data_IF_062314139186
#
_entry.id   IF_062314139186
#
_cell.length_a   1.000
_cell.length_b   1.000
_cell.length_c   1.000
_cell.angle_alpha   90.00
_cell.angle_beta   90.00
_cell.angle_gamma   90.00
#
_symmetry.space_group_name_H-M   'P 1'
#
loop_
_entity.id
_entity.type
_entity.pdbx_description
1 polymer ?
#
# COMPACT_ATOMS: atom_id res chain seq x y z
N UNK A 1 -20.42 26.80 -1.78
CA UNK A 1 -20.52 25.30 -1.20
C UNK A 1 -19.09 24.49 -1.55
N UNK A 2 -18.22 24.92 -0.21
CA UNK A 2 -16.58 24.51 -0.33
C UNK A 2 -16.79 22.76 -0.62
N UNK A 3 -16.09 22.01 -1.49
CA UNK A 3 -16.32 20.68 -1.73
C UNK A 3 -15.74 19.86 -0.27
N UNK A 4 -15.98 19.44 0.20
CA UNK A 4 -15.30 18.36 1.17
C UNK A 4 -14.11 17.96 0.34
N UNK A 5 -13.04 17.74 0.61
CA UNK A 5 -11.70 17.87 0.54
C UNK A 5 -11.79 16.28 1.28
N UNK A 6 -11.55 15.76 -0.20
CA UNK A 6 -11.70 14.34 -0.01
C UNK A 6 -10.56 13.38 1.05
N UNK A 7 -10.48 12.81 1.95
CA UNK A 7 -9.39 12.28 2.79
C UNK A 7 -8.61 11.03 1.44
N UNK A 8 -7.15 10.53 1.37
CA UNK A 8 -6.69 9.77 0.81
C UNK A 8 -5.63 9.13 1.55
N UNK A 9 -5.02 8.19 1.34
CA UNK A 9 -3.99 7.46 2.14
C UNK A 9 -2.66 7.76 1.50
N UNK A 10 -1.86 8.26 2.42
CA UNK A 10 -0.02 8.28 1.92
C UNK A 10 0.44 7.43 2.83
N UNK A 11 1.52 7.06 1.60
CA UNK A 11 2.93 6.47 2.54
C UNK A 11 3.93 7.18 2.05
N UNK A 12 4.77 7.13 3.22
CA UNK A 12 5.74 7.87 3.35
C UNK A 12 7.04 6.95 3.42
N UNK A 13 7.87 6.02 2.63
CA UNK A 13 8.83 5.05 3.04
C UNK A 13 10.33 5.98 3.84
N UNK A 14 10.58 7.02 3.70
CA UNK A 14 11.59 8.19 3.71
C UNK A 14 11.37 8.13 5.63
N UNK A 15 10.30 7.73 6.18
CA UNK A 15 9.63 8.18 7.76
C UNK A 15 9.50 6.92 8.62
N UNK A 16 9.68 5.69 7.67
CA UNK A 16 9.42 4.61 8.58
C UNK A 16 10.41 4.12 9.14
N UNK A 17 10.24 3.96 10.59
CA UNK A 17 10.86 3.36 11.49
C UNK A 17 10.99 2.07 12.07
N UNK A 18 10.59 1.05 11.40
CA UNK A 18 10.11 0.22 11.83
C UNK A 18 9.78 -0.49 13.26
N UNK A 19 8.75 0.44 13.66
CA UNK A 19 8.35 0.00 15.31
C UNK A 19 7.27 -0.67 15.30
N UNK A 20 6.50 -1.83 13.85
CA UNK A 20 5.54 -2.39 13.95
C UNK A 20 4.06 -2.23 14.24
N UNK A 21 3.80 -0.55 15.01
CA UNK A 21 2.92 -0.25 15.79
C UNK A 21 1.98 -0.41 14.73
N UNK A 22 2.05 -0.04 13.55
CA UNK A 22 1.12 -0.27 12.16
C UNK A 22 0.21 -1.78 11.91
N UNK A 23 1.36 -2.61 12.28
CA UNK A 23 1.15 -3.96 12.15
C UNK A 23 0.01 -4.65 13.10
N UNK A 24 0.74 -4.47 14.57
CA UNK A 24 -0.46 -4.12 16.04
C UNK A 24 -1.58 -4.15 15.81
N UNK A 25 -1.27 -2.07 15.31
CA UNK A 25 -2.69 -2.05 14.84
C UNK A 25 -3.79 -2.58 14.31
N UNK A 26 -3.13 -3.22 13.10
CA UNK A 26 -3.96 -3.57 12.17
C UNK A 26 -4.49 -5.06 12.31
N UNK A 27 -4.08 -5.83 13.10
CA UNK A 27 -4.52 -7.23 13.93
C UNK A 27 -5.46 -6.93 14.80
N UNK A 28 -5.75 -5.45 15.25
CA UNK A 28 -6.58 -5.24 16.28
C UNK A 28 -7.98 -4.74 15.61
N UNK A 29 -8.08 -4.26 14.10
CA UNK A 29 -9.07 -4.30 13.11
C UNK A 29 -10.62 -5.04 13.69
N UNK A 30 -11.25 -4.85 13.66
CA UNK A 30 -12.86 -5.59 13.63
C UNK A 30 -13.37 -6.70 12.62
N UNK A 31 -12.82 -6.07 11.63
CA UNK A 31 -12.95 -7.11 10.36
C UNK A 31 -12.18 -8.16 10.17
N UNK A 32 -10.64 -8.03 10.72
CA UNK A 32 -10.18 -9.68 10.54
C UNK A 32 -8.91 -9.44 11.92
N UNK A 33 -9.70 -9.31 13.01
CA UNK A 33 -9.29 -9.72 14.20
C UNK A 33 -8.50 -10.70 14.37
N UNK A 34 -7.33 -9.96 15.12
CA UNK A 34 -5.95 -10.96 15.03
C UNK A 34 -5.36 -11.31 14.03
N UNK A 35 -5.49 -10.64 13.01
CA UNK A 35 -4.23 -10.72 11.97
C UNK A 35 -4.36 -9.80 11.24
N UNK A 36 -3.02 -9.36 11.09
CA UNK A 36 -2.44 -8.39 10.49
C UNK A 36 -2.47 -8.15 9.14
N UNK A 37 -2.69 -7.65 8.23
CA UNK A 37 -3.01 -7.36 6.61
C UNK A 37 -2.18 -6.41 6.06
N UNK A 38 -1.47 -6.05 6.97
CA UNK A 38 0.10 -5.06 6.50
C UNK A 38 1.11 -5.86 7.25
N UNK A 39 2.46 -5.90 6.65
CA UNK A 39 3.71 -6.04 7.09
C UNK A 39 4.51 -4.68 6.86
N UNK A 40 5.85 -4.86 7.42
CA UNK A 40 6.80 -4.41 7.14
C UNK A 40 7.65 -5.13 6.26
N UNK A 41 8.78 -4.60 5.42
CA UNK A 41 9.30 -4.94 4.50
C UNK A 41 10.96 -4.63 4.51
N UNK A 42 11.80 -5.25 4.74
CA UNK A 42 13.15 -4.72 4.64
C UNK A 42 14.05 -4.58 3.55
N UNK A 43 14.60 -3.25 3.31
CA UNK A 43 15.53 -2.84 2.07
C UNK A 43 16.69 -2.66 2.55
N UNK A 44 17.45 -3.51 2.55
CA UNK A 44 18.86 -4.01 3.15
C UNK A 44 19.53 -2.80 1.76
N UNK A 45 20.34 -2.22 2.51
CA UNK A 45 21.36 -0.84 1.56
C UNK A 45 22.63 -1.19 2.01
N UNK A 46 23.58 -0.76 1.30
CA UNK A 46 24.90 -0.83 1.44
C UNK A 46 25.56 -0.11 2.67
N UNK A 47 24.77 0.51 3.24
CA UNK A 47 25.03 1.77 4.70
C UNK A 47 24.37 1.49 5.96
N UNK A 48 23.03 0.93 4.97
CA UNK A 48 21.66 1.19 6.12
C UNK A 48 20.63 0.07 5.89
N UNK A 49 19.73 -0.29 6.89
CA UNK A 49 18.54 -1.03 6.64
C UNK A 49 17.52 0.43 6.56
N UNK A 50 16.39 -0.19 5.76
CA UNK A 50 14.97 1.22 5.26
C UNK A 50 14.32 0.12 5.45
N UNK A 51 12.63 0.36 6.73
CA UNK A 51 11.80 0.28 6.38
C UNK A 51 10.58 0.36 5.69
N UNK A 52 10.00 -0.42 4.65
CA UNK A 52 8.34 0.05 4.18
C UNK A 52 7.31 -0.82 4.77
N UNK A 53 6.58 -0.09 5.07
CA UNK A 53 5.08 -0.60 5.66
C UNK A 53 4.55 -1.38 4.00
N UNK A 54 3.96 -2.30 4.06
CA UNK A 54 3.39 -2.89 2.58
C UNK A 54 2.23 -2.73 3.18
N UNK A 55 1.74 -1.77 2.62
CA UNK A 55 -0.42 -1.83 2.46
C UNK A 55 -0.94 -2.03 1.07
N UNK A 56 -2.07 -2.08 0.89
CA UNK A 56 -2.79 -2.74 -0.67
C UNK A 56 -2.84 -1.53 -0.74
N UNK A 57 -2.12 -1.28 -2.37
CA UNK A 57 -1.99 0.07 -3.32
C UNK A 57 -3.84 0.57 -3.60
N UNK A 58 -4.34 -0.56 -3.43
CA UNK A 58 -6.30 -0.61 -3.79
C UNK A 58 -5.93 -0.06 -5.56
N UNK A 59 -5.63 -0.69 -6.05
CA UNK A 59 -5.76 -0.54 -7.99
C UNK A 59 -6.87 -0.06 -8.40
N UNK A 60 -6.67 0.62 -9.72
CA UNK A 60 -7.94 0.65 -10.23
C UNK A 60 -8.30 -0.10 -11.22
N UNK A 61 -7.71 -1.03 -11.91
CA UNK A 61 -7.77 -2.27 -12.31
C UNK A 61 -7.23 -3.42 -11.79
N UNK A 62 -7.73 -3.96 -10.29
CA UNK A 62 -7.12 -4.13 -9.75
C UNK A 62 -7.35 -6.48 -10.41
N UNK A 63 -5.87 -6.59 -10.45
CA UNK A 63 -5.02 -7.76 -11.15
C UNK A 63 -6.28 -8.77 -10.27
N UNK A 64 -5.97 -8.44 -8.73
CA UNK A 64 -6.40 -9.75 -8.09
C UNK A 64 -7.54 -9.82 -7.89
N UNK A 65 -8.75 -8.93 -8.33
CA UNK A 65 -9.96 -9.22 -8.52
C UNK A 65 -10.41 -9.71 -9.70
N UNK A 66 -10.02 -9.61 -11.06
CA UNK A 66 -9.73 -9.57 -12.04
C UNK A 66 -8.92 -11.28 -12.59
N UNK A 67 -8.19 -12.03 -11.84
CA UNK A 67 -8.23 -13.10 -12.05
C UNK A 67 -8.80 -14.06 -11.01
N UNK A 68 -10.18 -13.68 -9.95
CA UNK A 68 -10.33 -14.18 -9.16
C UNK A 68 -11.41 -15.15 -9.60
N UNK A 69 -11.92 -16.84 -10.03
CA UNK A 69 -12.56 -17.37 -10.77
C UNK A 69 -13.78 -17.44 -10.03
N UNK A 70 -13.50 -17.05 -8.41
CA UNK A 70 -15.32 -17.36 -8.27
C UNK A 70 -16.09 -16.05 -7.39
N UNK A 71 -15.59 -14.37 -8.25
CA UNK A 71 -15.22 -13.02 -7.61
C UNK A 71 -15.61 -13.06 -6.77
N UNK A 72 -14.47 -13.45 -5.83
CA UNK A 72 -14.50 -13.95 -4.47
C UNK A 72 -14.19 -11.94 -3.96
N UNK A 73 -13.43 -11.39 -4.62
CA UNK A 73 -12.55 -10.02 -4.72
C UNK A 73 -13.48 -8.67 -5.27
N UNK A 74 -14.09 -7.46 -4.35
CA UNK A 74 -14.56 -6.97 -4.83
C UNK A 74 -14.20 -5.45 -4.89
N UNK A 75 -14.21 -4.21 -5.79
CA UNK A 75 -14.02 -3.27 -5.51
C UNK A 75 -14.99 -2.07 -5.66
N UNK A 76 -14.72 -1.09 -4.45
CA UNK A 76 -15.93 -0.51 -3.91
C UNK A 76 -16.19 0.96 -4.92
N UNK A 77 -17.39 1.84 -5.06
CA UNK A 77 -17.63 2.69 -5.69
C UNK A 77 -16.55 3.72 -5.72
N UNK A 78 -15.81 4.05 -3.92
CA UNK A 78 -14.97 5.00 -3.45
C UNK A 78 -13.66 3.89 -3.90
N UNK A 79 -13.64 3.29 -4.69
CA UNK A 79 -12.27 2.53 -5.13
C UNK A 79 -11.36 1.41 -4.13
N UNK A 80 -11.99 1.33 -3.13
CA UNK A 80 -11.28 0.59 -2.25
C UNK A 80 -11.71 -0.78 -3.00
N UNK A 81 -10.31 -1.89 -2.71
CA UNK A 81 -10.79 -3.09 -3.02
C UNK A 81 -10.67 -3.73 -1.63
N UNK A 82 -11.71 -4.82 -2.12
CA UNK A 82 -11.96 -5.23 -0.59
C UNK A 82 -11.31 -6.76 -0.06
N UNK A 83 -11.14 -6.83 1.19
CA UNK A 83 -10.61 -8.45 1.22
C UNK A 83 -11.36 -9.64 0.88
N UNK A 84 -10.87 -10.81 0.11
CA UNK A 84 -11.63 -12.05 -0.40
C UNK A 84 -13.29 -12.41 0.60
N UNK A 85 -14.12 -12.64 -0.06
CA UNK A 85 -15.49 -12.79 0.98
C UNK A 85 -15.08 -14.54 1.23
N UNK A 86 -15.57 -14.75 2.19
CA UNK A 86 -15.29 -16.09 2.85
C UNK A 86 -16.04 -17.10 2.10
N UNK A 87 -17.34 -17.15 1.84
CA UNK A 87 -18.25 -17.58 1.25
C UNK A 87 -17.51 -18.02 -0.28
N UNK A 88 -17.16 -17.15 -1.05
CA UNK A 88 -16.63 -17.26 -2.44
C UNK A 88 -15.34 -17.64 -2.43
N UNK A 89 -14.62 -17.85 -1.77
CA UNK A 89 -12.73 -17.57 -1.51
C UNK A 89 -12.55 -19.02 -1.84
N UNK A 90 -12.49 -19.68 -2.65
CA UNK A 90 -11.91 -21.59 -2.93
C UNK A 90 -10.12 -21.23 -2.57
N UNK A 91 -9.86 -20.45 -2.56
CA UNK A 91 -8.12 -20.52 -1.76
C UNK A 91 -7.53 -20.87 -2.53
N UNK A 92 -7.74 -20.31 -4.42
CA UNK A 92 -6.50 -20.72 -5.72
C UNK A 92 -5.24 -20.03 -5.68
N UNK A 93 -4.98 -19.37 -4.89
CA UNK A 93 -3.86 -18.23 -4.90
C UNK A 93 -3.38 -17.55 -6.14
N UNK A 94 -4.60 -17.68 -7.07
CA UNK A 94 -4.12 -16.46 -8.15
C UNK A 94 -4.13 -15.12 -7.83
N UNK A 95 -4.66 -14.58 -7.08
CA UNK A 95 -4.99 -13.14 -6.53
C UNK A 95 -3.55 -12.82 -6.09
N UNK A 96 -2.89 -13.85 -4.85
CA UNK A 96 -1.67 -13.68 -4.00
C UNK A 96 -0.30 -13.22 -5.20
N UNK A 97 -0.51 -14.49 -6.49
CA UNK A 97 0.35 -14.94 -7.80
C UNK A 97 0.05 -13.22 -8.35
N UNK A 98 -0.90 -13.09 -8.71
CA UNK A 98 -0.96 -12.28 -9.76
C UNK A 98 -0.64 -10.19 -8.93
N UNK A 99 -0.56 -10.31 -7.68
CA UNK A 99 -0.63 -9.08 -7.30
C UNK A 99 0.86 -8.95 -7.71
N UNK A 100 1.31 -7.70 -8.77
CA UNK A 100 2.65 -6.62 -8.56
C UNK A 100 3.13 -6.30 -7.27
N UNK A 101 2.49 -6.28 -6.21
CA UNK A 101 2.68 -5.36 -5.67
C UNK A 101 2.89 -6.08 -3.87
N UNK A 102 2.69 -7.83 -4.28
CA UNK A 102 3.01 -9.11 -2.96
C UNK A 102 2.10 -8.44 -2.19
N UNK A 103 0.97 -7.96 -2.09
CA UNK A 103 0.19 -7.62 -0.77
C UNK A 103 -0.75 -8.98 -0.56
N UNK A 104 -1.20 -9.77 -1.49
CA UNK A 104 -2.36 -10.47 -0.75
C UNK A 104 -1.45 -11.69 0.00
N UNK A 105 -2.19 -12.35 0.91
CA UNK A 105 -1.70 -13.17 1.80
C UNK A 105 -2.67 -14.71 1.91
N UNK A 106 -2.87 -15.73 1.70
CA UNK A 106 -3.37 -16.69 1.88
C UNK A 106 -3.07 -17.07 3.35
N UNK A 107 -4.39 -17.30 4.19
CA UNK A 107 -4.37 -17.61 5.57
C UNK A 107 -4.84 -19.06 5.08
N UNK A 108 -3.84 -20.19 5.63
CA UNK A 108 -4.33 -21.80 5.53
C UNK A 108 -4.90 -22.08 6.46
N UNK A 109 -5.21 -21.55 7.26
CA UNK A 109 -6.00 -21.95 8.45
C UNK A 109 -7.37 -21.71 8.45
N UNK A 110 -7.82 -20.55 7.55
CA UNK A 110 -8.80 -19.95 7.11
C UNK A 110 -9.46 -20.62 5.78
N UNK A 111 -8.71 -21.14 4.84
CA UNK A 111 -8.60 -21.01 3.33
C UNK A 111 -9.25 -19.86 2.90
N UNK A 112 -8.19 -18.28 3.27
CA UNK A 112 -8.95 -17.83 2.65
C UNK A 112 -7.90 -16.59 2.33
N UNK A 113 -7.97 -15.65 1.22
CA UNK A 113 -6.88 -14.71 0.94
C UNK A 113 -7.45 -13.39 2.03
N UNK A 114 -6.15 -12.72 2.28
CA UNK A 114 -6.14 -11.74 3.20
C UNK A 114 -5.55 -10.62 2.57
N UNK A 115 -5.99 -9.17 2.57
CA UNK A 115 -5.20 -8.66 1.98
C UNK A 115 -5.89 -7.05 2.62
N UNK A 116 -5.34 -5.78 3.03
CA UNK A 116 -5.55 -4.54 3.39
C UNK A 116 -7.04 -4.35 2.64
N UNK A 117 -8.16 -3.73 3.81
CA UNK A 117 -9.28 -3.67 3.12
C UNK A 117 -9.47 -1.73 3.42
N UNK A 118 -8.11 -0.95 3.14
CA UNK A 118 -8.45 0.36 3.94
C UNK A 118 -9.19 0.59 5.66
N UNK A 119 -9.10 -0.47 6.16
CA UNK A 119 -10.28 -0.29 7.47
C UNK A 119 -11.45 -0.34 6.94
N UNK A 120 -11.99 -0.33 5.96
CA UNK A 120 -13.44 -0.23 5.58
C UNK A 120 -14.18 0.16 6.76
N UNK A 121 -14.64 -0.43 7.19
CA UNK A 121 -15.89 -0.42 8.39
C UNK A 121 -15.46 1.15 8.91
N UNK A 122 -14.62 1.72 9.38
CA UNK A 122 -13.88 2.85 9.62
C UNK A 122 -13.69 3.67 8.80
N UNK A 123 -13.09 3.68 7.37
CA UNK A 123 -13.07 4.80 6.51
C UNK A 123 -14.17 5.01 6.07
N UNK A 124 -15.38 4.49 5.75
CA UNK A 124 -16.68 4.55 5.50
C UNK A 124 -17.85 5.39 6.73
N UNK A 125 -17.33 5.41 7.65
CA UNK A 125 -17.77 6.34 9.08
C UNK A 125 -16.55 7.59 9.29
N UNK A 126 -16.13 8.06 8.19
CA UNK A 126 -15.15 9.00 8.37
C UNK A 126 -13.75 9.19 8.92
N UNK A 127 -13.24 7.79 9.56
CA UNK A 127 -12.64 7.60 10.84
C UNK A 127 -11.09 6.71 9.91
N UNK A 128 -10.50 7.73 10.78
CA UNK A 128 -8.97 6.99 9.93
C UNK A 128 -8.37 5.65 10.07
N UNK A 129 -7.94 4.95 9.20
CA UNK A 129 -7.46 3.66 9.26
C UNK A 129 -6.60 3.09 10.16
N UNK A 130 -6.82 1.87 11.31
CA UNK A 130 -6.17 1.82 12.79
C UNK A 130 -4.22 2.09 12.58
N UNK A 131 -3.99 1.55 10.85
CA UNK A 131 -2.43 1.97 10.82
C UNK A 131 -2.18 3.09 11.05
N UNK A 132 -2.60 4.36 10.54
CA UNK A 132 -2.69 5.20 10.49
C UNK A 132 -2.74 6.48 11.70
N UNK A 133 -3.63 5.97 12.35
CA UNK A 133 -3.88 6.46 13.39
C UNK A 133 -2.77 6.66 14.69
N UNK A 134 -2.22 5.18 14.77
CA UNK A 134 -0.85 4.71 15.23
C UNK A 134 0.19 5.00 15.06
N UNK A 135 1.14 5.26 13.94
CA UNK A 135 1.92 6.14 13.00
C UNK A 135 2.73 6.69 13.69
N UNK A 136 3.53 7.02 15.02
CA UNK A 136 4.34 7.68 15.45
C UNK A 136 5.30 8.69 14.50
N UNK A 137 5.59 7.75 13.37
CA UNK A 137 6.63 8.89 12.44
C UNK A 137 5.36 9.41 11.25
N UNK A 138 4.70 8.98 11.15
CA UNK A 138 3.51 9.68 10.37
C UNK A 138 3.75 8.88 9.09
N UNK A 139 4.92 7.97 8.69
CA UNK A 139 4.51 7.26 7.29
C UNK A 139 3.34 6.65 6.66
N UNK A 140 3.03 6.47 7.43
CA UNK A 140 1.37 6.10 7.15
C UNK A 140 0.61 7.15 7.27
N UNK A 141 -0.26 8.19 6.60
CA UNK A 141 -0.89 8.81 6.72
C UNK A 141 -1.82 9.02 6.59
N UNK A 142 -3.29 9.26 6.63
CA UNK A 142 -4.85 9.61 6.60
C UNK A 142 -5.25 10.75 6.38
N UNK A 143 -5.93 11.86 5.42
CA UNK A 143 -5.77 13.06 5.54
C UNK A 143 -6.03 13.90 4.06
N UNK A 144 -6.11 15.24 3.61
CA UNK A 144 -6.47 15.68 2.58
C UNK A 144 -4.79 15.86 1.79
N UNK A 145 -4.70 16.42 0.49
CA UNK A 145 -3.62 16.43 -0.12
C UNK A 145 -2.81 17.83 0.20
N UNK A 146 -4.06 18.41 0.91
CA UNK A 146 -3.68 20.30 1.14
C UNK A 146 -2.35 20.20 2.37
N UNK A 147 -3.08 19.20 3.40
CA UNK A 147 -2.72 19.13 4.70
C UNK A 147 -1.15 17.98 4.34
N UNK A 148 -0.92 17.17 3.89
CA UNK A 148 0.38 16.68 3.32
C UNK A 148 1.33 17.77 2.47
N UNK A 149 0.87 18.34 1.32
CA UNK A 149 1.81 19.41 1.25
C UNK A 149 2.66 20.38 1.79
N UNK A 150 1.45 20.91 2.79
CA UNK A 150 1.60 21.92 4.13
C UNK A 150 2.93 20.71 4.72
N UNK A 151 2.63 19.46 5.66
CA UNK A 151 3.29 18.89 6.43
C UNK A 151 4.91 18.34 5.51
N UNK A 152 5.03 18.18 4.60
CA UNK A 152 5.76 17.91 3.47
C UNK A 152 6.16 18.65 2.25
N UNK A 153 6.28 19.85 2.34
CA UNK A 153 7.13 20.39 1.25
C UNK A 153 7.32 20.28 0.16
N UNK A 154 8.69 19.14 0.50
CA UNK A 154 9.79 18.94 -0.22
C UNK A 154 9.14 17.63 -0.58
N UNK A 155 8.38 17.07 -0.46
CA UNK A 155 7.88 15.71 -0.97
C UNK A 155 6.63 15.98 -2.46
N UNK A 156 7.05 15.29 -3.12
CA UNK A 156 6.30 15.23 -4.41
C UNK A 156 5.23 13.47 -3.94
N UNK A 157 3.66 13.87 -4.67
CA UNK A 157 2.27 12.58 -4.38
C UNK A 157 2.64 11.67 -5.83
N UNK A 158 2.82 10.44 -5.30
CA UNK A 158 2.62 9.62 -6.89
C UNK A 158 1.62 8.46 -6.41
N UNK A 159 0.38 8.49 -7.58
CA UNK A 159 0.00 7.14 -7.08
C UNK A 159 -0.04 6.53 -8.35
N UNK A 160 1.05 6.12 -9.51
CA UNK A 160 1.06 5.26 -10.75
C UNK A 160 2.51 4.64 -10.53
N UNK A 161 2.58 3.51 -11.05
CA UNK A 161 3.54 2.78 -11.00
C UNK A 161 3.84 2.07 -12.37
N UNK A 162 4.94 1.85 -12.80
CA UNK A 162 5.36 1.25 -14.33
C UNK A 162 5.96 0.13 -13.65
N UNK A 163 5.03 -1.59 -14.24
CA UNK A 163 6.06 -2.69 -14.32
C UNK A 163 5.81 -3.13 -15.89
N UNK A 164 7.11 -2.99 -16.63
CA UNK A 164 7.86 -3.19 -17.52
C UNK A 164 6.73 -1.99 -18.54
N UNK A 165 5.85 -2.84 -19.25
CA UNK A 165 4.79 -2.17 -20.19
C UNK A 165 3.77 -1.37 -19.47
N UNK A 166 3.30 -2.01 -18.59
CA UNK A 166 1.95 -2.00 -17.45
C UNK A 166 2.42 -0.84 -16.50
N UNK A 167 1.09 0.08 -16.76
CA UNK A 167 1.31 1.36 -15.85
C UNK A 167 0.06 0.76 -14.79
N UNK A 168 -0.07 1.11 -13.65
CA UNK A 168 -0.77 0.91 -12.84
C UNK A 168 -0.93 1.93 -11.94
N UNK A 169 -2.31 2.44 -12.15
CA UNK A 169 -2.82 3.92 -11.44
C UNK A 169 -3.27 3.18 -10.08
N UNK A 170 -3.19 4.01 -8.56
CA UNK A 170 -3.91 3.42 -7.35
C UNK A 170 -4.16 4.31 -6.63
N UNK A 171 -5.13 4.09 -5.45
CA UNK A 171 -5.79 4.95 -4.81
C UNK A 171 -5.05 5.54 -3.53
N UNK A 172 -4.08 4.45 -3.25
CA UNK A 172 -3.21 5.09 -1.79
C UNK A 172 -2.02 5.71 -2.64
N UNK A 173 -1.67 6.61 -2.36
CA UNK A 173 -0.67 7.21 -2.70
C UNK A 173 0.92 7.44 -2.08
N UNK A 174 2.17 7.14 -3.15
CA UNK A 174 3.08 7.60 -2.05
C UNK A 174 4.02 8.88 -2.38
N UNK A 175 4.78 9.22 -1.61
CA UNK A 175 5.67 10.29 -1.25
C UNK A 175 7.11 9.66 -1.33
N UNK A 176 7.30 11.05 -2.41
CA UNK A 176 9.04 11.21 -2.84
C UNK A 176 9.67 12.07 -2.93
N UNK A 177 10.73 12.11 -2.58
CA UNK A 177 11.57 13.17 -2.62
C UNK A 177 11.24 14.04 -4.07
N UNK A 178 10.89 15.63 -3.98
CA UNK A 178 10.93 16.50 -5.31
C UNK A 178 12.22 16.63 -5.89
N UNK A 179 13.11 15.95 -5.48
CA UNK A 179 14.50 16.19 -6.05
C UNK A 179 14.50 15.14 -7.33
N UNK A 180 13.59 13.85 -7.07
CA UNK A 180 13.71 12.51 -7.71
C UNK A 180 12.77 13.11 -9.45
N UNK A 181 13.36 13.00 -9.79
CA UNK A 181 12.77 13.54 -11.47
C UNK A 181 11.45 12.41 -12.02
N UNK A 182 11.36 11.38 -11.62
CA UNK A 182 9.82 10.68 -11.54
C UNK A 182 9.33 10.43 -11.57
N UNK A 183 8.27 10.70 -12.71
CA UNK A 183 6.95 10.54 -12.92
C UNK A 183 5.88 9.40 -12.33
N UNK A 184 6.91 8.70 -12.40
CA UNK A 184 5.81 7.19 -12.08
C UNK A 184 7.18 6.17 -11.80
N UNK A 185 6.92 5.89 -10.65
CA UNK A 185 7.89 4.53 -10.45
C UNK A 185 8.05 3.99 -11.09
N UNK A 186 9.03 3.58 -11.72
CA UNK A 186 9.42 2.27 -12.62
C UNK A 186 10.05 0.76 -11.64
N UNK A 187 9.30 0.03 -11.33
CA UNK A 187 9.71 -1.03 -10.70
C UNK A 187 10.62 -1.84 -10.97
N UNK A 188 10.09 -2.40 -12.48
CA UNK A 188 11.18 -3.41 -12.85
C UNK A 188 12.72 -2.68 -12.66
N UNK A 189 12.76 -1.72 -13.41
CA UNK A 189 13.86 -0.61 -13.38
C UNK A 189 14.98 -0.77 -11.78
N UNK A 190 13.65 -0.21 -11.13
CA UNK A 190 14.42 -0.21 -9.83
C UNK A 190 15.07 -1.50 -9.21
N UNK A 191 14.72 -2.72 -9.63
CA UNK A 191 14.98 -4.29 -9.14
C UNK A 191 15.92 -4.41 -9.99
N UNK A 192 16.36 -4.02 -11.40
CA UNK A 192 17.28 -4.19 -12.24
C UNK A 192 18.95 -3.60 -11.92
N UNK A 193 18.62 -2.66 -11.73
CA UNK A 193 19.38 -1.63 -11.20
C UNK A 193 20.34 -1.85 -9.63
N UNK A 194 18.84 -2.93 -8.43
CA UNK A 194 19.91 -3.26 -7.79
C UNK A 194 20.45 -4.44 -7.18
N UNK A 195 20.13 -4.81 -8.83
CA UNK A 195 21.04 -6.60 -9.25
C UNK A 195 22.42 -6.36 -9.32
N UNK A 196 22.21 -5.30 -9.93
CA UNK A 196 23.38 -5.07 -10.60
C UNK A 196 25.07 -5.15 -9.92
N UNK A 197 24.23 -3.79 -8.79
CA UNK A 197 25.71 -3.54 -7.47
C UNK A 197 26.08 -2.43 -8.34
N UNK A 198 24.96 -1.64 -9.09
CA UNK A 198 25.70 0.02 -9.45
C UNK A 198 25.05 0.59 -8.19
N UNK A 199 25.80 1.83 -7.37
CA UNK A 199 25.47 2.40 -6.69
C UNK A 199 24.00 3.36 -6.88
N UNK A 200 22.80 2.83 -6.47
CA UNK A 200 21.97 4.05 -6.63
C UNK A 200 21.46 4.96 -6.15
N UNK A 201 21.13 5.94 -6.96
CA UNK A 201 21.24 7.49 -5.78
C UNK A 201 19.81 7.01 -5.26
N UNK A 202 19.97 7.12 -3.92
CA UNK A 202 19.31 7.02 -2.35
C UNK A 202 18.21 7.48 -2.96
N UNK A 203 17.19 8.11 -4.01
CA UNK A 203 16.00 8.26 -4.33
C UNK A 203 14.99 7.61 -4.79
N UNK A 204 15.85 6.37 -5.44
CA UNK A 204 14.66 5.40 -5.96
C UNK A 204 14.15 4.57 -5.22
N UNK A 205 15.00 4.23 -3.96
CA UNK A 205 14.66 3.13 -3.24
C UNK A 205 13.45 3.61 -2.24
N UNK A 206 13.81 4.74 -1.69
CA UNK A 206 12.45 5.32 -1.18
C UNK A 206 11.14 5.32 -1.50
N UNK A 207 10.83 4.79 -2.55
CA UNK A 207 9.54 4.63 -3.30
C UNK A 207 9.25 3.22 -3.29
N UNK A 208 9.78 2.06 -2.80
CA UNK A 208 9.38 0.62 -2.53
C UNK A 208 9.06 0.22 -1.20
#
# INVERSE_FOLDING_TARGET
MTKAEHQEFFVDPSRCIGCNSCVQACSECATHKGYSMIQLDFIDRSASQQTVPMVCMHCDSPTCAEVCPADAINRTEDGTVQTARKPRCIACNNCVLACPFGVPKMNTGMHLMMKCDMCYERTSADKKPMCASVCPSQALFFGTRHEVEKLRPNSRIINSFQFGEQCITTKVNMLVSRESSIDHLDVIAALHEGMIGVDMDSSIWVAL
#
